data_IF_166878188109
#
_entry.id   IF_166878188109
#
_cell.length_a   1.000
_cell.length_b   1.000
_cell.length_c   1.000
_cell.angle_alpha   90.00
_cell.angle_beta   90.00
_cell.angle_gamma   90.00
#
_symmetry.space_group_name_H-M   'P 1'
#
loop_
_entity.id
_entity.type
_entity.pdbx_description
1 polymer ?
#
# COMPACT_ATOMS: atom_id res chain seq x y z
N UNK A 1 -12.98 13.29 -10.70
CA UNK A 1 -12.52 11.92 -10.32
C UNK A 1 -11.37 11.69 -9.94
N UNK A 2 -11.17 11.21 -9.15
CA UNK A 2 -9.91 10.68 -8.68
C UNK A 2 -9.65 9.04 -9.20
N UNK A 3 -8.88 9.15 -10.07
CA UNK A 3 -7.78 7.91 -10.57
C UNK A 3 -7.27 6.99 -10.00
N UNK A 4 -8.06 5.49 -9.61
CA UNK A 4 -7.17 4.63 -9.27
C UNK A 4 -5.96 4.75 -8.85
N UNK A 5 -5.19 4.34 -7.72
CA UNK A 5 -3.52 3.89 -7.89
C UNK A 5 -3.51 2.99 -9.25
N UNK A 6 -4.26 2.06 -9.41
CA UNK A 6 -3.62 1.15 -10.47
C UNK A 6 -3.64 2.21 -11.70
N UNK A 7 -3.64 3.24 -11.71
CA UNK A 7 -3.56 4.07 -13.05
C UNK A 7 -2.75 5.31 -13.02
N UNK A 8 -1.78 5.19 -12.55
CA UNK A 8 -0.20 5.75 -12.48
C UNK A 8 0.54 5.31 -13.38
N UNK A 9 0.69 6.18 -14.50
CA UNK A 9 1.72 5.84 -15.46
C UNK A 9 2.86 5.07 -15.42
N UNK A 10 3.64 6.01 -14.24
CA UNK A 10 4.67 5.65 -13.41
C UNK A 10 4.93 4.11 -13.01
N UNK A 11 3.66 3.56 -12.77
CA UNK A 11 3.59 2.52 -12.20
C UNK A 11 2.77 1.24 -13.67
N UNK A 12 2.40 1.93 -14.88
CA UNK A 12 1.60 0.97 -15.83
C UNK A 12 2.13 -0.01 -16.42
N UNK A 13 3.65 -0.06 -16.62
CA UNK A 13 4.21 -1.57 -16.68
C UNK A 13 4.20 -2.53 -16.17
N UNK A 14 4.00 -2.59 -14.97
CA UNK A 14 4.66 -3.64 -14.12
C UNK A 14 3.12 -4.05 -13.37
N UNK A 15 3.26 -5.34 -13.54
CA UNK A 15 2.20 -6.36 -12.95
C UNK A 15 2.66 -7.16 -12.50
N UNK A 16 1.86 -7.19 -10.96
CA UNK A 16 2.19 -7.81 -9.56
C UNK A 16 2.20 -9.23 -9.85
N UNK A 17 3.38 -10.04 -9.62
CA UNK A 17 2.92 -11.41 -9.18
C UNK A 17 1.33 -11.92 -8.50
N UNK A 18 0.93 -13.17 -9.17
CA UNK A 18 0.05 -13.69 -8.67
C UNK A 18 0.18 -13.78 -7.04
N UNK A 19 1.04 -14.31 -6.20
CA UNK A 19 1.66 -14.45 -4.83
C UNK A 19 1.59 -13.09 -4.04
N UNK A 20 2.30 -11.66 -4.95
CA UNK A 20 2.01 -10.73 -4.31
C UNK A 20 -0.04 -9.93 -4.10
N UNK A 21 -0.61 -10.40 -5.71
CA UNK A 21 -1.70 -10.55 -5.26
C UNK A 21 -2.51 -10.85 -4.16
N UNK A 22 -2.35 -12.16 -3.90
CA UNK A 22 -2.67 -12.73 -2.83
C UNK A 22 -2.36 -12.73 -0.95
N UNK A 23 -1.05 -12.00 -1.29
CA UNK A 23 -0.51 -11.45 -0.18
C UNK A 23 -0.94 -9.94 0.03
N UNK A 24 -1.59 -8.95 -0.90
CA UNK A 24 -2.21 -7.26 -0.64
C UNK A 24 -3.42 -8.45 -0.25
N UNK A 25 -4.23 -9.06 -1.06
CA UNK A 25 -5.89 -9.31 -0.39
C UNK A 25 -6.07 -10.08 0.94
N UNK A 26 -5.35 -10.40 1.11
CA UNK A 26 -5.21 -10.95 2.92
C UNK A 26 -4.84 -10.32 3.45
N UNK A 27 -3.84 -9.25 3.51
CA UNK A 27 -3.19 -7.89 4.38
C UNK A 27 -4.72 -7.34 4.48
N UNK A 28 -5.61 -6.84 3.52
CA UNK A 28 -6.71 -5.95 3.67
C UNK A 28 -7.60 -7.11 4.42
N UNK A 29 -7.91 -8.29 4.05
CA UNK A 29 -8.79 -8.95 5.06
C UNK A 29 -8.32 -8.81 6.52
N UNK A 30 -6.86 -8.96 7.12
CA UNK A 30 -6.90 -9.26 8.50
C UNK A 30 -6.48 -7.29 8.85
N UNK A 31 -7.08 -6.55 7.99
CA UNK A 31 -6.93 -5.19 8.74
C UNK A 31 -8.46 -4.84 8.74
N UNK A 32 -9.21 -5.37 7.70
CA UNK A 32 -10.60 -5.27 7.64
C UNK A 32 -11.13 -4.25 6.79
N UNK A 33 -10.15 -3.75 5.90
CA UNK A 33 -10.25 -3.01 4.79
C UNK A 33 -11.34 -3.57 3.61
N UNK A 34 -12.10 -2.62 2.96
CA UNK A 34 -13.34 -2.58 1.86
C UNK A 34 -12.15 -2.17 1.36
N UNK A 35 -12.47 -2.08 -0.35
CA UNK A 35 -11.95 -2.01 -1.50
C UNK A 35 -11.87 -0.31 -1.60
N UNK A 36 -10.50 0.04 -2.46
CA UNK A 36 -11.00 1.92 -2.18
C UNK A 36 -12.04 2.71 -2.52
N UNK A 37 -12.93 1.81 -3.76
CA UNK A 37 -14.45 2.37 -3.84
C UNK A 37 -15.01 2.46 -2.54
N UNK A 38 -15.32 1.40 -2.00
CA UNK A 38 -16.50 1.76 -0.52
C UNK A 38 -15.95 2.31 0.56
N UNK A 39 -14.67 2.30 0.37
CA UNK A 39 -13.80 3.07 1.96
C UNK A 39 -13.55 4.36 2.24
N UNK A 40 -13.60 4.54 3.16
CA UNK A 40 -13.65 5.75 3.53
C UNK A 40 -11.71 6.56 3.06
N UNK A 41 -11.95 7.61 3.39
CA UNK A 41 -10.43 8.37 3.25
C UNK A 41 -9.03 7.58 3.68
N UNK A 42 -9.21 7.00 4.77
CA UNK A 42 -8.40 6.47 5.75
C UNK A 42 -7.94 5.16 5.16
N UNK A 43 -9.21 4.51 4.86
CA UNK A 43 -8.85 2.85 4.45
C UNK A 43 -7.96 3.23 3.03
N UNK A 44 -8.57 3.78 2.42
CA UNK A 44 -7.80 4.30 0.89
C UNK A 44 -6.04 4.58 1.09
N UNK A 45 -6.10 5.64 2.03
CA UNK A 45 -5.01 5.87 1.84
C UNK A 45 -4.12 4.52 2.65
N UNK A 46 -4.63 3.53 3.87
CA UNK A 46 -3.55 2.32 3.82
C UNK A 46 -3.82 1.15 2.90
N UNK A 47 -4.95 1.08 2.24
CA UNK A 47 -4.48 -0.13 1.17
C UNK A 47 -3.02 0.86 -0.09
N UNK A 48 -3.84 2.03 -0.73
CA UNK A 48 -2.67 2.55 -1.49
C UNK A 48 -1.07 2.25 -0.87
N UNK A 49 -0.97 2.41 0.87
CA UNK A 49 0.75 2.44 1.58
C UNK A 49 1.13 0.65 0.95
N UNK A 50 0.23 -0.38 1.57
CA UNK A 50 0.37 -1.50 1.39
C UNK A 50 0.18 -2.32 -0.23
N UNK A 51 -0.27 -1.54 -1.33
CA UNK A 51 0.31 -1.53 -2.67
C UNK A 51 1.44 -1.43 -3.09
N UNK A 52 1.89 0.06 -2.53
CA UNK A 52 2.94 1.00 -3.12
C UNK A 52 4.48 -0.02 -2.17
N UNK A 53 3.80 -0.22 -1.12
CA UNK A 53 5.04 -1.18 -0.31
C UNK A 53 4.90 -2.43 -1.11
N UNK A 54 4.25 -3.45 -1.26
CA UNK A 54 4.45 -4.58 -1.92
C UNK A 54 4.83 -4.41 -3.01
N UNK A 55 4.94 -3.29 -3.81
CA UNK A 55 5.74 -3.24 -5.26
C UNK A 55 7.18 -2.50 -4.93
N UNK A 56 7.67 -2.03 -4.20
CA UNK A 56 8.95 -1.66 -3.38
C UNK A 56 9.44 -3.00 -2.81
N UNK A 57 8.79 -4.04 -2.53
CA UNK A 57 9.25 -5.06 -1.59
C UNK A 57 8.80 -6.51 -2.24
N UNK A 58 9.00 -6.55 -3.86
CA UNK A 58 8.18 -7.98 -3.83
C UNK A 58 9.01 -9.25 -3.40
N UNK A 59 10.20 -9.43 -2.69
CA UNK A 59 10.21 -10.20 -1.43
C UNK A 59 9.46 -10.15 -0.18
N UNK A 60 8.23 -9.93 -0.19
CA UNK A 60 7.44 -9.22 1.20
C UNK A 60 6.55 -10.18 0.81
N UNK A 61 6.31 -11.84 1.04
CA UNK A 61 5.28 -12.82 0.59
C UNK A 61 4.54 -12.90 2.07
N UNK A 62 4.47 -12.45 3.04
CA UNK A 62 4.01 -12.91 4.64
C UNK A 62 3.48 -11.10 4.57
N UNK A 63 1.64 -11.64 4.35
CA UNK A 63 0.68 -10.85 4.76
C UNK A 63 1.15 -9.78 6.16
N UNK A 64 1.41 -10.55 7.02
CA UNK A 64 1.25 -9.77 8.70
C UNK A 64 3.06 -8.63 8.35
N UNK A 65 3.70 -9.59 8.13
CA UNK A 65 5.06 -8.42 7.88
C UNK A 65 4.70 -7.23 6.57
N UNK A 66 4.50 -7.31 5.44
CA UNK A 66 3.62 -6.36 4.56
C UNK A 66 2.62 -5.11 5.60
N UNK A 67 1.87 -5.33 6.48
CA UNK A 67 1.40 -4.67 7.18
C UNK A 67 2.49 -3.72 8.13
N UNK A 68 3.12 -4.53 9.05
CA UNK A 68 3.78 -4.02 9.84
C UNK A 68 5.01 -3.00 9.12
N UNK A 69 5.69 -3.40 7.86
CA UNK A 69 6.69 -2.55 7.38
C UNK A 69 5.73 -1.65 6.58
N UNK A 70 4.97 -1.46 5.83
CA UNK A 70 4.10 -0.54 5.02
C UNK A 70 3.99 0.45 5.95
N UNK A 71 3.46 0.44 7.67
CA UNK A 71 3.51 1.16 8.60
C UNK A 71 4.71 1.86 8.96
N UNK A 72 5.63 1.11 9.23
CA UNK A 72 7.05 1.74 9.45
C UNK A 72 7.51 2.78 8.30
N UNK A 73 7.25 2.59 7.12
CA UNK A 73 7.66 3.19 6.12
C UNK A 73 6.59 4.54 5.59
N UNK A 74 4.94 4.47 6.13
CA UNK A 74 4.45 5.58 6.47
C UNK A 74 5.28 6.42 7.32
N UNK A 75 5.37 6.06 9.03
CA UNK A 75 5.45 6.61 9.73
C UNK A 75 7.20 7.25 9.67
N UNK A 76 8.03 6.67 8.72
CA UNK A 76 9.07 7.45 7.95
C UNK A 76 9.19 8.65 7.61
N UNK A 77 8.30 8.21 6.46
CA UNK A 77 7.49 9.40 5.58
C UNK A 77 7.37 10.59 6.01
N UNK A 78 6.53 10.53 7.27
CA UNK A 78 5.89 11.38 8.36
C UNK A 78 7.35 12.44 8.76
N UNK A 79 7.80 11.51 9.48
CA UNK A 79 9.02 11.91 9.95
C UNK A 79 9.80 12.76 8.95
N UNK A 80 10.48 12.83 7.73
CA UNK A 80 10.77 13.09 7.48
C UNK A 80 10.31 14.54 6.61
N UNK A 81 9.31 14.31 6.43
CA UNK A 81 8.37 15.80 5.90
C UNK A 81 8.10 16.62 7.20
N UNK A 82 8.14 16.36 8.16
CA UNK A 82 8.15 17.29 9.54
C UNK A 82 10.16 17.71 9.51
N UNK A 83 10.59 17.06 9.49
CA UNK A 83 12.51 17.16 9.41
C UNK A 83 12.63 18.36 8.38
N UNK A 84 12.41 17.84 7.16
CA UNK A 84 12.68 19.01 5.78
C UNK A 84 12.04 19.56 5.63
N UNK A 85 10.81 20.58 6.49
CA UNK A 85 10.28 22.07 7.08
C UNK A 85 10.83 22.29 7.95
N UNK A 86 12.14 22.35 8.47
CA UNK A 86 13.11 23.17 8.99
C UNK A 86 14.19 23.31 8.39
#
# INVERSE_FOLDING_TARGET
MIKPFSTNSKLADWIPSPQQIETIKEAHRLLGLVSEEEGDATNRLRINTLNVYSRLHPEVTDPQQLINDAFKFLAQQIDRRRNCQE
#
